data_IF_560446401718
#
_entry.id   IF_560446401718
#
_cell.length_a   1.000
_cell.length_b   1.000
_cell.length_c   1.000
_cell.angle_alpha   90.00
_cell.angle_beta   90.00
_cell.angle_gamma   90.00
#
_symmetry.space_group_name_H-M   'P 1'
#
loop_
_entity.id
_entity.type
_entity.pdbx_description
1 polymer ?
#
# COMPACT_ATOMS: atom_id res chain seq x y z
N UNK A 1 -18.75 20.44 41.03
CA UNK A 1 -18.10 21.39 39.91
C UNK A 1 -19.38 21.49 39.23
N UNK A 2 -19.42 23.17 38.54
CA UNK A 2 -20.21 22.82 37.63
C UNK A 2 -20.00 22.38 36.41
N UNK A 3 -20.98 21.65 35.83
CA UNK A 3 -20.61 21.25 34.32
C UNK A 3 -20.28 22.08 32.99
N UNK A 4 -19.14 22.37 32.56
CA UNK A 4 -19.20 23.45 31.39
C UNK A 4 -19.45 22.74 30.13
N UNK A 5 -20.40 23.37 29.27
CA UNK A 5 -21.02 22.92 28.16
C UNK A 5 -20.79 23.83 27.05
N UNK A 6 -19.91 23.47 26.32
CA UNK A 6 -19.95 23.79 24.76
C UNK A 6 -20.76 23.56 23.66
N UNK A 7 -20.85 24.64 22.48
CA UNK A 7 -21.32 24.54 21.63
C UNK A 7 -20.67 24.09 20.63
N UNK A 8 -21.10 22.97 19.28
CA UNK A 8 -20.29 22.44 18.54
C UNK A 8 -19.36 23.23 17.85
N UNK A 9 -18.97 24.42 17.21
CA UNK A 9 -17.95 24.67 16.75
C UNK A 9 -16.76 24.68 18.01
N UNK A 10 -16.96 25.16 19.01
CA UNK A 10 -16.23 25.03 20.63
C UNK A 10 -15.79 23.43 20.69
N UNK A 11 -16.43 22.69 20.60
CA UNK A 11 -16.07 21.30 20.47
C UNK A 11 -15.55 20.83 19.55
N UNK A 12 -15.64 21.14 18.22
CA UNK A 12 -14.58 20.79 17.13
C UNK A 12 -13.32 21.29 17.21
N UNK A 13 -13.40 22.32 18.02
CA UNK A 13 -12.11 22.84 17.85
C UNK A 13 -10.92 22.25 19.32
N UNK A 14 -11.99 22.70 20.27
CA UNK A 14 -11.87 21.89 21.91
C UNK A 14 -11.28 19.83 21.24
N UNK A 15 -11.28 19.33 20.71
CA UNK A 15 -11.32 17.93 20.20
C UNK A 15 -9.99 17.91 18.93
N UNK A 16 -9.71 19.29 18.18
CA UNK A 16 -8.70 19.37 17.37
C UNK A 16 -9.40 18.03 16.20
N UNK A 17 -10.28 17.93 15.92
CA UNK A 17 -11.06 17.28 15.07
C UNK A 17 -11.71 17.86 13.84
N UNK A 18 -11.91 17.27 11.97
CA UNK A 18 -12.67 17.58 11.32
C UNK A 18 -14.43 17.95 11.84
N UNK A 19 -15.20 18.70 11.32
CA UNK A 19 -16.53 18.82 11.55
C UNK A 19 -17.88 17.64 11.15
N UNK A 20 -16.97 17.02 9.33
CA UNK A 20 -17.74 15.82 9.22
C UNK A 20 -17.55 14.70 10.45
N UNK A 21 -16.38 14.56 10.99
CA UNK A 21 -16.11 13.26 11.96
C UNK A 21 -16.65 13.64 13.02
N UNK A 22 -16.44 14.82 14.00
CA UNK A 22 -17.43 15.27 14.82
C UNK A 22 -18.76 14.61 14.92
N UNK A 23 -19.31 15.32 13.35
CA UNK A 23 -21.17 14.79 13.58
C UNK A 23 -21.47 13.32 13.38
N UNK A 24 -20.54 12.75 12.57
CA UNK A 24 -20.65 11.32 12.35
C UNK A 24 -20.39 10.59 14.08
N UNK A 25 -19.29 10.51 14.99
CA UNK A 25 -18.91 10.67 16.43
C UNK A 25 -20.43 11.10 17.47
N UNK A 26 -20.66 12.03 16.74
CA UNK A 26 -22.45 12.27 17.46
C UNK A 26 -23.32 11.44 16.76
N UNK A 27 -23.70 11.39 15.84
CA UNK A 27 -24.72 10.18 15.61
C UNK A 27 -24.58 8.93 15.95
N UNK A 28 -23.55 8.24 16.07
CA UNK A 28 -22.76 7.41 16.54
C UNK A 28 -23.16 6.90 18.22
N UNK A 29 -23.43 8.35 18.93
CA UNK A 29 -23.33 7.71 20.36
C UNK A 29 -22.24 7.71 21.11
N UNK A 30 -21.36 8.41 20.20
CA UNK A 30 -19.89 8.55 20.51
C UNK A 30 -19.48 9.54 21.62
N UNK A 31 -20.29 10.50 21.54
CA UNK A 31 -20.77 12.26 21.81
C UNK A 31 -21.42 12.33 22.20
N UNK A 32 -22.17 11.96 23.25
CA UNK A 32 -23.31 12.51 24.01
C UNK A 32 -23.65 14.22 23.51
N UNK A 33 -24.98 14.31 23.03
CA UNK A 33 -25.86 15.61 22.50
C UNK A 33 -26.73 16.20 23.69
N UNK A 34 -26.70 17.24 24.96
CA UNK A 34 -27.52 17.55 25.29
C UNK A 34 -28.61 18.60 24.88
N UNK A 35 -29.56 18.64 25.21
CA UNK A 35 -30.51 19.96 24.62
C UNK A 35 -30.84 20.59 26.05
N UNK A 36 -30.28 22.04 26.62
CA UNK A 36 -30.75 22.70 27.26
C UNK A 36 -31.79 22.96 27.97
N UNK A 37 -32.60 22.82 26.69
CA UNK A 37 -34.20 23.06 26.83
C UNK A 37 -34.66 22.23 25.75
N UNK A 38 -36.40 21.73 26.31
CA UNK A 38 -36.72 20.61 25.26
C UNK A 38 -37.06 21.11 23.84
N UNK A 39 -37.42 22.59 23.90
CA UNK A 39 -37.40 23.52 22.55
C UNK A 39 -35.70 23.63 21.82
N UNK A 40 -34.79 23.95 22.54
CA UNK A 40 -33.48 24.19 22.20
C UNK A 40 -33.18 23.40 20.92
N UNK A 41 -32.70 24.09 19.58
CA UNK A 41 -32.28 23.99 18.08
C UNK A 41 -31.09 23.54 18.18
N UNK A 42 -30.41 23.92 19.12
CA UNK A 42 -28.68 23.85 19.14
C UNK A 42 -28.40 23.24 20.60
N UNK A 43 -27.91 22.10 20.04
CA UNK A 43 -27.39 20.97 21.28
C UNK A 43 -25.87 21.46 21.91
N UNK A 44 -25.44 20.93 22.93
CA UNK A 44 -24.67 21.49 23.42
C UNK A 44 -23.35 20.21 24.35
N UNK A 45 -22.25 19.82 24.63
CA UNK A 45 -21.47 18.80 24.66
C UNK A 45 -20.82 19.24 26.04
N UNK A 46 -20.71 18.02 26.88
CA UNK A 46 -19.94 18.11 28.07
C UNK A 46 -18.29 18.47 27.27
N UNK A 47 -17.96 19.19 28.27
CA UNK A 47 -16.62 19.70 28.33
C UNK A 47 -15.74 18.33 28.89
N UNK A 48 -16.07 17.81 30.09
CA UNK A 48 -15.54 16.94 30.87
C UNK A 48 -15.56 15.70 29.97
N UNK A 49 -16.51 15.17 29.44
CA UNK A 49 -16.28 13.98 28.41
C UNK A 49 -15.73 14.18 27.16
N UNK A 50 -15.56 15.69 26.84
CA UNK A 50 -14.86 15.90 25.32
C UNK A 50 -13.18 15.81 25.83
N UNK A 51 -12.64 16.16 27.37
CA UNK A 51 -11.84 16.00 27.76
C UNK A 51 -11.26 14.45 27.82
N UNK A 52 -12.04 13.54 28.24
CA UNK A 52 -11.27 12.23 28.27
C UNK A 52 -11.12 11.63 26.86
N UNK A 53 -12.10 12.15 25.77
CA UNK A 53 -11.72 11.62 24.28
C UNK A 53 -10.95 12.68 24.17
N UNK A 54 -10.38 13.72 23.88
CA UNK A 54 -9.25 14.37 23.48
C UNK A 54 -8.62 13.77 23.82
N UNK A 55 -7.91 12.85 24.37
CA UNK A 55 -6.39 12.02 24.52
C UNK A 55 -6.49 11.01 23.74
N UNK A 56 -7.49 10.74 22.80
CA UNK A 56 -8.01 9.51 22.04
C UNK A 56 -7.88 10.50 20.39
N UNK A 57 -8.07 11.65 20.29
CA UNK A 57 -8.14 12.21 19.58
C UNK A 57 -7.04 13.19 18.67
N UNK A 58 -6.63 13.63 20.27
CA UNK A 58 -4.92 14.37 19.81
C UNK A 58 -3.99 13.79 19.37
N UNK A 59 -3.67 13.73 18.17
CA UNK A 59 -2.03 13.11 17.89
C UNK A 59 -1.22 13.50 18.99
N UNK A 60 -0.63 12.34 19.39
CA UNK A 60 0.83 12.55 19.79
C UNK A 60 1.56 14.09 19.62
N UNK A 61 1.76 14.93 20.18
CA UNK A 61 2.22 16.22 19.61
C UNK A 61 3.62 15.98 19.73
N UNK A 62 3.98 14.72 18.61
CA UNK A 62 5.40 14.61 17.46
C UNK A 62 5.03 15.04 15.69
N UNK A 63 5.52 15.54 15.80
CA UNK A 63 5.20 15.01 13.98
C UNK A 63 5.22 13.71 13.74
N UNK A 64 4.03 13.03 13.21
CA UNK A 64 3.99 12.01 12.80
C UNK A 64 5.26 11.72 11.68
N UNK A 65 5.70 10.22 12.22
CA UNK A 65 6.87 10.26 11.23
C UNK A 65 6.35 10.29 9.81
N UNK A 66 7.64 10.33 8.95
CA UNK A 66 7.32 10.79 7.77
C UNK A 66 7.85 9.53 6.94
N UNK A 67 7.22 8.91 5.89
CA UNK A 67 7.40 7.48 5.60
C UNK A 67 8.49 8.01 4.38
N UNK A 68 9.70 7.45 3.98
CA UNK A 68 10.03 7.12 2.98
C UNK A 68 10.09 5.79 1.95
N UNK A 69 10.68 6.02 0.79
CA UNK A 69 10.52 4.87 0.27
C UNK A 69 11.82 4.97 -0.80
N UNK A 70 12.20 3.37 -0.68
CA UNK A 70 13.51 2.66 -1.76
C UNK A 70 13.80 1.60 -2.06
N UNK A 71 14.29 1.14 -3.15
CA UNK A 71 14.62 -0.21 -3.17
C UNK A 71 15.34 -0.96 -1.96
N UNK A 72 15.01 -2.03 -2.12
CA UNK A 72 15.70 -2.81 -0.75
C UNK A 72 17.21 -2.77 -1.07
N UNK A 73 17.85 -2.55 0.15
CA UNK A 73 19.71 -2.95 0.41
C UNK A 73 19.83 -4.19 0.92
N UNK A 74 21.04 -3.95 0.26
CA UNK A 74 21.83 -5.05 1.07
C UNK A 74 21.49 -5.48 2.99
N UNK A 75 21.73 -4.20 3.59
CA UNK A 75 22.05 -4.29 5.04
C UNK A 75 20.18 -4.33 5.26
N UNK A 76 19.10 -4.35 4.33
CA UNK A 76 17.80 -3.91 4.81
C UNK A 76 17.40 -5.84 5.13
N UNK A 77 18.11 -6.51 4.54
CA UNK A 77 17.28 -8.00 5.03
C UNK A 77 16.96 -8.50 6.52
N UNK A 78 17.68 -8.42 7.54
CA UNK A 78 17.25 -8.57 8.50
C UNK A 78 15.62 -7.76 9.06
N UNK A 79 15.37 -6.39 8.19
CA UNK A 79 14.34 -5.40 8.61
C UNK A 79 12.97 -6.25 7.98
N UNK A 80 13.22 -6.40 6.48
CA UNK A 80 12.45 -7.26 5.58
C UNK A 80 12.02 -8.53 6.00
N UNK A 81 12.57 -9.87 6.71
CA UNK A 81 12.53 -10.93 7.31
C UNK A 81 11.42 -10.53 8.06
N UNK A 82 12.02 -9.68 9.39
CA UNK A 82 11.23 -9.43 10.69
C UNK A 82 9.68 -8.81 10.42
N UNK A 83 10.06 -7.73 8.81
CA UNK A 83 8.42 -7.64 8.61
C UNK A 83 7.50 -8.74 7.50
N UNK A 84 8.33 -9.44 6.88
CA UNK A 84 7.32 -10.84 6.12
C UNK A 84 6.91 -11.74 7.10
N UNK A 85 7.81 -12.31 8.38
CA UNK A 85 7.51 -12.97 9.38
C UNK A 85 6.66 -12.57 10.45
N UNK A 86 5.99 -11.37 10.62
CA UNK A 86 5.43 -10.76 11.36
C UNK A 86 3.85 -10.74 10.36
N UNK A 87 3.56 -10.85 9.06
CA UNK A 87 2.48 -11.56 8.32
C UNK A 87 1.97 -13.14 7.84
N UNK A 88 3.38 -13.64 7.76
CA UNK A 88 3.29 -14.92 7.38
C UNK A 88 3.83 -16.02 7.65
N UNK A 89 4.29 -15.50 9.56
CA UNK A 89 4.68 -16.39 10.50
C UNK A 89 5.74 -17.32 9.46
N UNK A 90 5.37 -18.93 9.83
CA UNK A 90 6.78 -19.78 9.42
C UNK A 90 6.28 -20.35 7.86
N UNK A 91 5.57 -19.23 7.40
CA UNK A 91 5.39 -19.62 5.52
C UNK A 91 5.94 -18.60 4.86
N UNK A 92 7.03 -17.62 5.86
CA UNK A 92 7.76 -16.20 5.43
C UNK A 92 9.24 -17.51 4.43
N UNK A 93 9.49 -16.80 3.38
CA UNK A 93 10.45 -17.03 2.33
C UNK A 93 11.85 -17.37 3.35
N UNK A 94 12.97 -17.97 2.65
CA UNK A 94 14.29 -18.30 3.15
C UNK A 94 14.91 -17.44 3.31
N UNK A 95 15.66 -16.50 3.83
CA UNK A 95 16.43 -15.26 3.59
C UNK A 95 17.15 -15.54 2.41
N UNK A 96 18.06 -16.60 2.59
CA UNK A 96 18.82 -16.90 1.41
C UNK A 96 18.76 -16.61 0.21
N UNK A 97 17.46 -17.14 0.11
CA UNK A 97 16.71 -17.65 -1.07
C UNK A 97 16.46 -16.20 -1.97
N UNK A 98 15.60 -15.11 -0.92
CA UNK A 98 15.42 -14.20 -1.43
C UNK A 98 16.65 -12.86 -1.33
N UNK A 99 17.28 -13.25 -0.56
CA UNK A 99 18.52 -12.37 -0.84
C UNK A 99 19.68 -12.55 -2.18
N UNK A 100 19.36 -13.67 -3.05
CA UNK A 100 19.84 -13.77 -4.06
C UNK A 100 18.98 -13.45 -5.51
N UNK A 101 17.31 -13.44 -5.04
CA UNK A 101 16.63 -12.16 -5.86
C UNK A 101 16.84 -10.82 -6.36
N UNK A 102 17.12 -10.67 -4.92
CA UNK A 102 17.78 -8.81 -4.73
C UNK A 102 19.23 -8.70 -5.25
N UNK A 103 19.84 -9.56 -5.27
CA UNK A 103 21.20 -9.56 -6.24
C UNK A 103 20.90 -9.76 -7.18
N UNK A 104 20.11 -10.70 -7.81
CA UNK A 104 20.23 -10.34 -9.16
C UNK A 104 19.43 -9.64 -9.92
N UNK A 105 18.22 -9.20 -9.36
CA UNK A 105 17.65 -7.91 -9.78
C UNK A 105 17.57 -6.84 -8.43
N UNK A 106 18.38 -5.61 -8.06
CA UNK A 106 17.88 -4.73 -7.38
C UNK A 106 16.72 -4.14 -7.66
N UNK A 107 15.80 -3.75 -8.34
CA UNK A 107 14.69 -3.49 -8.58
C UNK A 107 13.70 -4.14 -8.19
N UNK A 108 13.41 -5.33 -7.49
CA UNK A 108 12.21 -6.37 -7.41
C UNK A 108 11.66 -6.13 -5.88
N UNK A 109 12.33 -5.42 -5.42
CA UNK A 109 11.46 -5.14 -3.90
C UNK A 109 11.39 -3.65 -3.57
N UNK A 110 10.37 -2.61 -3.35
CA UNK A 110 10.75 -1.65 -2.94
C UNK A 110 9.80 -1.23 -1.18
N UNK A 111 10.50 -0.52 -0.52
CA UNK A 111 10.28 -0.66 0.81
C UNK A 111 9.51 0.60 1.51
N UNK A 112 9.22 0.57 2.35
CA UNK A 112 8.13 1.60 2.64
C UNK A 112 9.01 2.03 4.35
N UNK A 113 9.34 2.63 5.01
CA UNK A 113 10.29 2.91 6.20
C UNK A 113 9.79 4.54 6.92
N UNK A 114 10.46 4.28 7.81
CA UNK A 114 10.58 5.64 8.72
C UNK A 114 11.87 6.52 8.28
N UNK A 115 11.40 7.31 8.23
CA UNK A 115 12.46 8.55 6.83
C UNK A 115 13.58 8.27 8.28
N UNK A 116 13.21 8.96 9.45
CA UNK A 116 14.23 9.09 10.80
C UNK A 116 15.21 7.80 11.16
N UNK A 117 14.85 6.47 10.33
CA UNK A 117 15.19 5.52 11.16
C UNK A 117 14.76 4.42 9.86
N UNK A 118 15.68 4.02 9.01
CA UNK A 118 15.59 3.11 7.87
C UNK A 118 14.86 1.61 8.19
N UNK A 119 15.59 1.03 9.58
CA UNK A 119 15.49 0.07 9.90
C UNK A 119 13.45 -0.02 10.68
N UNK A 120 12.86 0.90 11.01
CA UNK A 120 11.40 0.77 11.09
C UNK A 120 10.67 0.59 9.91
N UNK A 121 10.57 -0.52 9.07
CA UNK A 121 9.98 -0.85 8.18
C UNK A 121 8.32 -0.80 8.37
N UNK A 122 7.48 0.01 7.33
CA UNK A 122 6.32 0.16 7.22
C UNK A 122 5.66 -0.79 6.13
N UNK A 123 6.19 -1.01 5.77
CA UNK A 123 5.82 -2.13 4.55
C UNK A 123 6.65 -2.52 2.93
N UNK A 124 6.55 -3.15 1.98
CA UNK A 124 6.81 -3.70 1.24
C UNK A 124 6.51 -4.39 0.14
N UNK A 125 6.54 -4.03 -1.50
CA UNK A 125 6.40 -4.53 -2.36
C UNK A 125 7.30 -5.73 -3.05
N UNK A 126 7.17 -6.70 -3.54
CA UNK A 126 7.76 -7.71 -4.76
C UNK A 126 7.31 -8.04 -4.86
N UNK A 127 7.76 -7.71 -6.92
CA UNK A 127 7.48 -8.02 -7.81
C UNK A 127 8.31 -8.40 -8.40
N UNK A 128 8.86 -9.50 -8.87
CA UNK A 128 9.78 -10.47 -9.57
C UNK A 128 9.20 -10.79 -10.88
N UNK A 129 10.58 -9.31 -12.14
CA UNK A 129 10.35 -9.82 -13.37
C UNK A 129 10.75 -11.23 -13.87
N UNK A 130 9.07 -12.27 -14.31
CA UNK A 130 9.58 -13.19 -14.67
C UNK A 130 8.76 -13.41 -16.06
N UNK A 131 9.19 -14.93 -17.10
CA UNK A 131 8.40 -14.99 -17.90
C UNK A 131 6.56 -15.11 -17.74
N UNK A 132 6.12 -14.78 -18.53
CA UNK A 132 4.51 -15.54 -18.58
C UNK A 132 4.34 -17.05 -17.95
N UNK A 133 5.09 -17.81 -18.71
CA UNK A 133 4.92 -18.97 -18.23
C UNK A 133 5.57 -19.79 -17.13
N UNK A 134 6.69 -18.66 -16.92
CA UNK A 134 7.31 -18.96 -15.24
C UNK A 134 6.01 -18.75 -13.81
N UNK A 135 5.04 -17.59 -14.50
CA UNK A 135 4.02 -16.86 -13.59
C UNK A 135 2.98 -18.22 -13.47
N UNK A 136 2.57 -18.80 -14.96
CA UNK A 136 1.16 -19.08 -14.63
C UNK A 136 1.60 -20.86 -13.99
N UNK A 137 2.97 -21.13 -13.59
CA UNK A 137 3.19 -22.14 -13.30
C UNK A 137 3.22 -22.00 -11.49
N UNK A 138 3.29 -20.67 -11.17
CA UNK A 138 3.20 -20.08 -9.25
C UNK A 138 1.79 -20.15 -9.18
N UNK A 139 0.99 -19.40 -10.20
CA UNK A 139 -0.32 -19.00 -10.28
C UNK A 139 -1.02 -20.55 -10.19
N UNK A 140 -0.28 -21.71 -11.12
CA UNK A 140 -1.40 -22.83 -10.58
C UNK A 140 -1.20 -23.58 -9.74
N UNK A 141 -0.12 -23.15 -8.65
CA UNK A 141 0.50 -23.66 -7.80
C UNK A 141 1.50 -25.25 -7.96
N UNK A 142 1.92 -25.08 -9.31
CA UNK A 142 3.03 -25.83 -9.71
C UNK A 142 4.20 -25.93 -9.82
N UNK A 143 4.28 -24.80 -8.95
CA UNK A 143 5.55 -24.01 -8.60
C UNK A 143 5.62 -23.60 -7.57
N UNK A 144 6.30 -23.15 -6.50
CA UNK A 144 6.22 -22.56 -5.49
C UNK A 144 7.05 -21.34 -5.91
N UNK A 145 7.36 -20.31 -4.93
CA UNK A 145 7.93 -18.98 -4.83
C UNK A 145 9.71 -19.55 -4.30
N UNK A 146 9.90 -20.31 -3.75
CA UNK A 146 11.02 -20.74 -3.16
C UNK A 146 11.60 -21.69 -4.29
N UNK A 147 10.77 -22.00 -4.42
CA UNK A 147 11.65 -23.16 -6.26
C UNK A 147 11.86 -22.08 -7.41
N UNK A 148 11.73 -20.87 -7.25
CA UNK A 148 12.04 -20.22 -8.29
C UNK A 148 13.88 -20.18 -8.69
N UNK A 149 14.27 -20.69 -9.50
CA UNK A 149 15.91 -20.20 -9.79
C UNK A 149 16.26 -18.76 -10.32
N UNK A 150 16.61 -17.92 -9.36
CA UNK A 150 17.39 -16.61 -9.78
C UNK A 150 18.15 -16.33 -11.00
N UNK A 151 18.99 -17.45 -11.54
CA UNK A 151 19.97 -17.30 -12.35
C UNK A 151 19.15 -16.84 -13.43
N UNK A 152 18.27 -18.24 -13.87
CA UNK A 152 17.32 -18.68 -14.58
C UNK A 152 16.14 -17.76 -15.28
N UNK A 153 15.31 -17.61 -13.95
CA UNK A 153 13.95 -17.22 -14.01
C UNK A 153 13.66 -15.36 -13.81
N UNK A 154 14.63 -15.27 -12.75
CA UNK A 154 14.24 -13.56 -12.43
C UNK A 154 14.75 -12.79 -13.91
N UNK A 155 14.17 -12.27 -14.71
CA UNK A 155 14.77 -11.01 -15.60
C UNK A 155 15.67 -10.06 -15.41
N UNK A 156 16.49 -9.78 -15.89
CA UNK A 156 17.28 -8.43 -15.41
C UNK A 156 16.28 -7.46 -16.47
N UNK A 157 16.98 -6.09 -16.23
CA UNK A 157 16.95 -4.53 -16.96
C UNK A 157 17.63 -4.33 -17.59
N UNK A 158 18.81 -5.02 -17.86
CA UNK A 158 19.73 -4.74 -19.12
C UNK A 158 19.59 -4.48 -20.35
N UNK A 159 18.55 -4.70 -20.76
CA UNK A 159 17.93 -4.53 -21.97
C UNK A 159 16.37 -3.67 -22.35
N UNK A 160 16.09 -3.13 -23.06
CA UNK A 160 15.11 -1.82 -23.45
C UNK A 160 14.20 -3.17 -23.67
N UNK A 161 12.78 -3.26 -23.03
CA UNK A 161 11.53 -4.55 -23.22
C UNK A 161 10.54 -4.11 -22.30
N UNK A 162 9.47 -4.62 -22.52
CA UNK A 162 8.47 -4.58 -21.89
C UNK A 162 8.32 -6.08 -21.11
N UNK A 163 8.13 -5.73 -19.54
CA UNK A 163 8.51 -6.76 -18.70
C UNK A 163 7.27 -7.52 -17.23
N UNK A 164 6.96 -8.38 -17.90
CA UNK A 164 5.58 -9.04 -17.07
C UNK A 164 6.25 -9.16 -15.30
N UNK A 165 5.59 -8.76 -14.27
CA UNK A 165 5.48 -8.74 -12.77
C UNK A 165 5.25 -10.24 -12.37
N UNK A 166 5.26 -10.73 -11.61
CA UNK A 166 4.43 -11.29 -10.49
C UNK A 166 4.63 -11.19 -8.80
N UNK A 167 3.62 -10.71 -8.38
CA UNK A 167 4.01 -10.23 -7.09
C UNK A 167 3.88 -10.81 -5.70
N UNK A 168 5.01 -11.50 -5.68
CA UNK A 168 5.51 -11.85 -4.31
C UNK A 168 4.68 -12.18 -2.95
N UNK A 169 4.85 -10.68 -2.98
CA UNK A 169 4.15 -9.91 -1.56
C UNK A 169 3.76 -8.50 -1.90
N UNK A 170 3.37 -8.72 -0.92
CA UNK A 170 2.33 -7.10 -0.68
C UNK A 170 2.32 -7.03 0.71
N UNK A 171 2.80 -6.23 1.62
CA UNK A 171 3.04 -6.10 3.09
C UNK A 171 3.21 -4.05 3.51
N UNK A 172 1.86 -4.33 4.37
CA UNK A 172 1.79 -3.09 4.91
C UNK A 172 1.76 -2.88 6.61
N UNK A 173 2.12 -2.56 7.70
CA UNK A 173 1.91 -2.38 8.81
C UNK A 173 0.46 -2.12 9.70
N UNK A 174 0.02 -3.10 10.22
CA UNK A 174 -1.69 -2.35 10.44
C UNK A 174 -1.74 -0.99 10.90
N UNK A 175 -0.73 -0.38 11.41
CA UNK A 175 -0.92 0.36 12.23
C UNK A 175 -0.47 1.79 10.87
N UNK A 176 -0.54 1.36 9.80
CA UNK A 176 -0.13 2.01 8.45
C UNK A 176 -1.12 1.85 7.68
N UNK A 177 -2.23 2.03 7.74
CA UNK A 177 -3.03 1.70 6.91
C UNK A 177 -3.39 2.75 5.11
N UNK A 178 -2.37 3.84 5.69
CA UNK A 178 -3.02 4.69 4.39
C UNK A 178 -1.72 4.66 3.74
N UNK A 179 -0.72 3.99 3.78
CA UNK A 179 0.47 3.83 3.61
C UNK A 179 0.66 2.94 1.71
N UNK A 180 -0.13 2.42 1.65
CA UNK A 180 -0.09 1.64 0.69
C UNK A 180 0.01 2.78 -0.67
N UNK A 181 -0.81 3.32 -1.03
CA UNK A 181 -1.05 4.18 -2.02
C UNK A 181 0.87 5.10 -2.22
N UNK A 182 1.17 5.27 -1.28
CA UNK A 182 2.84 5.76 -0.88
C UNK A 182 3.47 4.99 -1.58
N UNK A 183 3.46 3.31 -1.28
CA UNK A 183 4.53 2.60 -1.34
C UNK A 183 4.44 2.23 -3.20
N UNK A 184 3.19 2.31 -3.53
CA UNK A 184 2.31 1.98 -4.65
C UNK A 184 3.14 3.21 -5.93
N UNK A 185 2.67 4.33 -5.42
CA UNK A 185 3.29 5.43 -6.37
C UNK A 185 4.89 5.30 -6.22
N UNK A 186 5.60 4.92 -5.62
CA UNK A 186 7.18 4.87 -5.51
C UNK A 186 7.57 4.04 -6.55
N UNK A 187 6.42 2.79 -6.36
CA UNK A 187 7.21 1.84 -7.67
C UNK A 187 6.70 2.07 -9.23
N UNK A 188 5.16 2.86 -9.37
CA UNK A 188 4.90 3.40 -10.30
C UNK A 188 5.80 5.09 -11.30
N UNK A 189 6.14 5.64 -9.89
CA UNK A 189 7.13 6.58 -10.67
C UNK A 189 8.01 6.49 -11.17
N UNK A 190 8.76 5.46 -10.56
CA UNK A 190 9.98 4.52 -10.86
C UNK A 190 10.02 4.24 -12.07
N UNK A 191 9.07 3.58 -13.01
CA UNK A 191 9.15 2.74 -14.08
C UNK A 191 8.38 3.69 -15.04
N UNK A 192 7.68 5.12 -14.81
CA UNK A 192 7.55 5.87 -15.43
C UNK A 192 8.66 6.59 -16.27
N UNK A 193 9.33 6.53 -15.21
CA UNK A 193 10.96 7.18 -15.74
C UNK A 193 11.78 6.87 -16.71
N UNK A 194 11.58 5.07 -16.75
CA UNK A 194 12.56 4.31 -17.12
C UNK A 194 11.57 4.21 -19.03
N UNK A 195 10.17 4.53 -18.78
CA UNK A 195 9.85 4.51 -20.40
C UNK A 195 10.40 5.62 -21.00
N UNK A 196 10.68 5.10 -22.50
CA UNK A 196 9.85 4.09 -23.13
C UNK A 196 10.73 3.00 -23.15
N UNK A 197 12.32 2.45 -22.87
CA UNK A 197 13.10 1.98 -22.70
C UNK A 197 12.52 0.80 -22.12
N UNK A 198 11.91 0.70 -20.63
CA UNK A 198 11.78 -0.04 -19.85
C UNK A 198 10.24 -0.31 -19.42
N UNK A 199 9.17 -1.40 -19.59
CA UNK A 199 7.95 -0.71 -19.58
C UNK A 199 7.23 -2.15 -18.62
N UNK A 200 6.26 -1.73 -17.85
CA UNK A 200 5.48 -2.84 -17.27
C UNK A 200 4.52 -3.49 -18.23
N UNK A 201 4.38 -4.04 -18.28
CA UNK A 201 3.27 -5.22 -19.24
C UNK A 201 2.25 -5.73 -18.51
N UNK A 202 2.48 -6.46 -17.94
CA UNK A 202 1.18 -7.21 -16.94
C UNK A 202 1.99 -7.23 -15.53
N UNK A 203 1.31 -6.76 -14.25
CA UNK A 203 1.14 -7.68 -13.10
C UNK A 203 0.59 -8.37 -12.80
N UNK A 204 0.75 -9.42 -12.30
CA UNK A 204 0.29 -10.83 -12.08
C UNK A 204 0.25 -11.34 -10.42
N UNK A 205 -0.85 -11.59 -9.50
CA UNK A 205 -0.73 -11.95 -8.49
C UNK A 205 -1.47 -13.35 -8.02
N UNK A 206 -1.27 -13.95 -7.18
CA UNK A 206 -1.87 -14.60 -6.22
C UNK A 206 -2.29 -14.01 -4.53
N UNK A 207 -4.01 -13.81 -4.94
CA UNK A 207 -4.40 -12.59 -3.60
C UNK A 207 -5.06 -14.24 -2.85
N UNK A 208 -4.30 -14.20 -1.76
CA UNK A 208 -5.01 -15.36 -0.31
C UNK A 208 -5.60 -14.43 0.90
N UNK A 209 -5.48 -13.07 1.15
CA UNK A 209 -6.30 -12.75 2.39
C UNK A 209 -7.51 -11.62 2.24
N UNK A 210 -8.14 -11.58 2.90
CA UNK A 210 -9.47 -10.68 2.30
C UNK A 210 -9.07 -9.22 1.92
N UNK A 211 -7.90 -8.60 2.86
CA UNK A 211 -7.26 -7.55 2.41
C UNK A 211 -6.39 -7.37 0.80
N UNK A 212 -5.76 -8.33 0.40
CA UNK A 212 -5.42 -8.25 -0.62
C UNK A 212 -6.48 -8.38 -1.95
N UNK A 213 -7.74 -9.50 -1.46
CA UNK A 213 -8.87 -9.41 -2.76
C UNK A 213 -9.13 -8.10 -2.66
N UNK A 214 -9.46 -7.08 -1.42
CA UNK A 214 -9.75 -5.80 -1.28
C UNK A 214 -9.05 -4.84 -2.29
N UNK A 215 -7.85 -4.90 -1.88
CA UNK A 215 -6.64 -4.21 -2.83
C UNK A 215 -6.68 -4.54 -4.21
N UNK A 216 -6.51 -5.76 -4.90
CA UNK A 216 -6.45 -5.97 -5.88
C UNK A 216 -8.07 -6.05 -6.90
N UNK A 217 -8.93 -5.27 -6.03
CA UNK A 217 -10.33 -5.28 -6.78
C UNK A 217 -10.38 -3.52 -6.58
N UNK A 218 -9.77 -2.91 -5.67
CA UNK A 218 -9.55 -1.43 -5.85
C UNK A 218 -8.70 -0.87 -6.86
N UNK A 219 -7.88 -1.45 -7.30
CA UNK A 219 -6.31 -1.47 -8.58
C UNK A 219 -7.59 -1.77 -9.75
N UNK A 220 -8.57 -2.67 -9.73
CA UNK A 220 -9.20 -3.29 -10.98
C UNK A 220 -8.46 -4.39 -11.79
N UNK A 221 -7.77 -5.22 -10.35
CA UNK A 221 -7.48 -6.20 -11.16
C UNK A 221 -8.11 -7.67 -12.09
N UNK A 222 -7.84 -7.69 -13.11
CA UNK A 222 -8.57 -9.15 -13.57
C UNK A 222 -8.67 -10.11 -12.99
N UNK A 223 -9.43 -10.91 -12.07
CA UNK A 223 -9.71 -12.37 -12.03
C UNK A 223 -9.01 -13.48 -13.07
N UNK A 224 -8.33 -14.28 -13.04
CA UNK A 224 -8.01 -15.62 -14.01
C UNK A 224 -8.84 -16.66 -13.43
N UNK A 225 -9.79 -16.41 -13.44
CA UNK A 225 -10.90 -17.71 -13.11
C UNK A 225 -10.26 -19.22 -13.87
N UNK A 226 -9.73 -19.22 -15.31
CA UNK A 226 -9.53 -20.62 -15.67
C UNK A 226 -8.41 -21.00 -15.14
N UNK A 227 -7.72 -20.70 -14.14
CA UNK A 227 -6.19 -21.09 -13.30
C UNK A 227 -6.47 -21.43 -12.20
N UNK A 228 -7.18 -20.25 -11.38
CA UNK A 228 -7.69 -20.48 -9.83
C UNK A 228 -8.23 -19.32 -9.47
N UNK A 229 -9.22 -19.01 -8.27
CA UNK A 229 -10.43 -17.88 -7.73
C UNK A 229 -9.31 -17.30 -6.97
N UNK A 230 -7.95 -17.70 -6.84
CA UNK A 230 -6.68 -16.81 -6.33
C UNK A 230 -6.26 -15.71 -7.48
N UNK A 231 -6.06 -16.25 -8.56
CA UNK A 231 -5.22 -15.88 -8.92
C UNK A 231 -5.53 -14.53 -9.92
N UNK A 232 -5.08 -13.25 -9.81
CA UNK A 232 -5.40 -12.30 -10.72
C UNK A 232 -4.33 -11.45 -11.64
N UNK A 233 -4.72 -10.61 -12.28
CA UNK A 233 -3.62 -9.73 -13.54
C UNK A 233 -4.33 -8.49 -13.59
N UNK A 234 -3.46 -7.66 -13.59
CA UNK A 234 -3.53 -6.32 -14.16
C UNK A 234 -2.74 -5.57 -15.29
N UNK A 235 -3.43 -5.76 -16.43
CA UNK A 235 -2.89 -5.30 -17.92
C UNK A 235 -2.82 -3.93 -17.85
N UNK A 236 -1.77 -3.26 -18.29
CA UNK A 236 -1.16 -2.18 -18.02
C UNK A 236 -1.39 -1.43 -19.39
N UNK A 237 -1.52 -2.16 -20.03
CA UNK A 237 -2.16 -1.63 -21.79
C UNK A 237 -3.64 -1.36 -21.84
N UNK A 238 -4.45 -1.81 -20.72
CA UNK A 238 -5.72 -1.80 -21.10
C UNK A 238 -6.66 -0.69 -20.04
N UNK A 239 -7.17 0.00 -20.66
CA UNK A 239 -7.86 1.06 -19.62
C UNK A 239 -8.18 0.53 -18.49
N UNK A 240 -7.91 1.07 -16.99
CA UNK A 240 -8.17 0.76 -15.55
C UNK A 240 -8.94 2.29 -15.44
N UNK A 241 -9.65 1.65 -14.68
CA UNK A 241 -10.87 2.76 -13.94
C UNK A 241 -9.98 3.37 -12.33
N UNK A 242 -8.99 2.89 -11.99
CA UNK A 242 -7.99 3.10 -10.89
C UNK A 242 -7.39 4.17 -11.05
N UNK A 243 -7.65 5.19 -10.47
CA UNK A 243 -6.93 6.65 -10.74
C UNK A 243 -5.37 6.38 -10.56
N UNK A 244 -5.15 5.82 -9.70
CA UNK A 244 -3.04 5.61 -9.46
C UNK A 244 -2.31 4.58 -10.71
N UNK A 245 -3.35 3.95 -11.72
CA UNK A 245 -3.06 2.97 -12.32
C UNK A 245 -3.02 3.94 -13.69
N UNK A 246 -4.21 4.70 -13.62
CA UNK A 246 -4.88 5.46 -14.80
C UNK A 246 -3.70 7.06 -15.08
N UNK A 247 -3.04 7.84 -13.85
CA UNK A 247 -2.08 8.60 -13.63
C UNK A 247 -0.54 7.88 -14.10
N UNK A 248 -0.37 6.61 -14.11
CA UNK A 248 1.17 6.03 -14.19
C UNK A 248 0.96 5.86 -15.78
N UNK A 249 -0.25 4.98 -16.43
CA UNK A 249 -0.51 4.78 -17.78
C UNK A 249 -0.35 5.97 -18.76
N UNK A 250 -0.78 7.07 -18.16
CA UNK A 250 -1.18 8.44 -18.88
C UNK A 250 0.76 8.83 -18.95
N UNK A 251 1.22 8.66 -17.65
CA UNK A 251 2.65 8.80 -18.04
C UNK A 251 3.80 8.48 -18.39
N UNK A 252 3.56 6.98 -18.98
CA UNK A 252 3.95 6.29 -20.15
C UNK A 252 3.69 6.27 -21.67
N UNK A 253 2.86 7.14 -21.60
CA UNK A 253 1.89 7.43 -22.99
C UNK A 253 2.77 8.24 -23.19
N UNK A 254 2.84 9.37 -22.58
CA UNK A 254 3.56 10.89 -22.67
C UNK A 254 5.02 10.96 -22.85
N UNK A 255 5.56 10.28 -22.34
CA UNK A 255 7.09 9.76 -22.29
C UNK A 255 7.26 9.00 -23.99
N UNK A 256 6.23 8.01 -24.01
CA UNK A 256 6.35 7.55 -25.48
C UNK A 256 6.26 8.55 -27.14
N UNK A 257 5.20 9.39 -26.34
CA UNK A 257 5.22 10.53 -27.46
C UNK A 257 6.58 11.29 -27.57
N UNK A 258 7.10 11.84 -26.92
CA UNK A 258 8.15 12.75 -26.56
C UNK A 258 9.19 11.87 -27.58
N UNK A 259 9.24 10.81 -27.09
CA UNK A 259 10.30 9.66 -27.89
C UNK A 259 10.15 9.69 -29.09
N UNK A 260 8.99 9.65 -29.69
CA UNK A 260 8.80 9.77 -31.50
C UNK A 260 9.08 11.08 -32.31
N UNK A 261 9.21 12.50 -31.26
CA UNK A 261 9.06 13.74 -31.84
C UNK A 261 11.15 13.57 -31.78
N UNK A 262 11.65 13.11 -31.21
CA UNK A 262 12.97 13.90 -31.11
C UNK A 262 13.74 13.07 -32.47
#
# INVERSE_FOLDING_TARGET
MAKTFLQAKDAIDFLGISAPTFYRLVKNGKIQKHYPTPFSKHGEYDADELAGLRSQFMPRAGEEPKGGTDWVQDSDMGNMYNLEYAVYGEETGNPSIIRKWYKRNPYVCRVLFNESDRRDFWGAINMLPLSEATIYKLLKKEMRDIDINPEKEILTFDKPGVFDFYVASVIIRPDKPNSFGQLLNSVFSFWCERAPEQQIGKIFGRVVSEDGEMMARKLFFSPLWTISDEAFVLDMSRPNPSKIVQSFQYCVKSRMADETRS
#
